data_IF_508941793598
#
_entry.id   IF_508941793598
#
_cell.length_a   1.000
_cell.length_b   1.000
_cell.length_c   1.000
_cell.angle_alpha   90.00
_cell.angle_beta   90.00
_cell.angle_gamma   90.00
#
_symmetry.space_group_name_H-M   'P 1'
#
loop_
_entity.id
_entity.type
_entity.pdbx_description
1 polymer ?
#
# COMPACT_ATOMS: atom_id res chain seq x y z
N UNK A 1 4.84 -20.43 -5.73
CA UNK A 1 3.87 -19.39 -5.61
C UNK A 1 3.24 -18.72 -6.82
N UNK A 2 1.99 -18.51 -7.05
CA UNK A 2 1.72 -17.29 -8.22
C UNK A 2 2.50 -15.98 -8.07
N UNK A 3 2.68 -16.08 -9.34
CA UNK A 3 3.43 -14.35 -10.02
C UNK A 3 2.68 -13.15 -9.54
N UNK A 4 3.34 -12.04 -8.74
CA UNK A 4 2.45 -10.99 -8.35
C UNK A 4 3.06 -9.37 -9.36
N UNK A 5 2.27 -10.39 -10.60
CA UNK A 5 2.95 -9.17 -11.59
C UNK A 5 2.19 -7.63 -11.74
N UNK A 6 2.47 -7.59 -13.29
CA UNK A 6 1.80 -6.00 -13.49
C UNK A 6 0.43 -6.08 -13.68
N UNK A 7 -0.52 -7.17 -14.62
CA UNK A 7 -1.70 -7.47 -14.49
C UNK A 7 -2.79 -7.04 -13.46
N UNK A 8 -1.94 -8.46 -12.32
CA UNK A 8 -2.79 -8.26 -10.69
C UNK A 8 -1.90 -7.14 -10.16
N UNK A 9 -0.82 -6.35 -10.24
CA UNK A 9 -0.85 -5.62 -9.33
C UNK A 9 -1.68 -4.16 -9.72
N UNK A 10 -1.89 -3.70 -11.12
CA UNK A 10 -2.83 -2.93 -11.49
C UNK A 10 -4.05 -2.74 -11.27
N UNK A 11 -4.51 -4.68 -11.09
CA UNK A 11 -5.68 -4.55 -10.85
C UNK A 11 -6.47 -4.74 -9.87
N UNK A 12 -5.23 -4.70 -8.56
CA UNK A 12 -5.47 -4.59 -6.84
C UNK A 12 -5.69 -2.59 -6.53
N UNK A 13 -4.72 -1.95 -7.75
CA UNK A 13 -5.02 -0.37 -7.24
C UNK A 13 -6.15 -0.21 -8.15
N UNK A 14 -6.32 -0.85 -9.31
CA UNK A 14 -8.10 -0.22 -9.91
C UNK A 14 -9.05 -0.18 -9.07
N UNK A 15 -9.30 -0.68 -7.83
CA UNK A 15 -9.93 -0.75 -6.29
C UNK A 15 -10.13 1.14 -6.30
N UNK A 16 -9.30 1.77 -6.42
CA UNK A 16 -9.05 2.94 -6.10
C UNK A 16 -9.95 3.72 -6.62
N UNK A 17 -10.39 4.03 -8.03
CA UNK A 17 -10.95 4.49 -8.51
C UNK A 17 -12.22 4.68 -8.33
N UNK A 18 -12.97 3.05 -8.70
CA UNK A 18 -14.24 2.44 -8.56
C UNK A 18 -14.35 2.61 -7.28
N UNK A 19 -14.08 2.67 -5.58
CA UNK A 19 -14.51 2.20 -4.94
C UNK A 19 -14.04 3.46 -3.69
N UNK A 20 -13.36 3.99 -3.85
CA UNK A 20 -12.77 5.38 -3.05
C UNK A 20 -12.92 6.28 -3.57
N UNK A 21 -12.63 6.49 -4.89
CA UNK A 21 -13.03 8.05 -5.27
C UNK A 21 -14.38 7.99 -6.10
N UNK A 22 -15.09 7.10 -6.70
CA UNK A 22 -15.86 7.27 -6.98
C UNK A 22 -17.42 7.00 -6.17
N UNK A 23 -17.12 5.77 -5.57
CA UNK A 23 -17.77 5.49 -4.90
C UNK A 23 -18.00 5.97 -3.25
N UNK A 24 -17.48 6.37 -2.79
CA UNK A 24 -17.16 6.05 -1.45
C UNK A 24 -16.98 8.13 -1.42
N UNK A 25 -16.40 8.73 -2.30
CA UNK A 25 -15.78 10.13 -1.98
C UNK A 25 -17.00 10.77 -2.79
N UNK A 26 -17.53 10.17 -4.32
CA UNK A 26 -18.21 10.93 -4.69
C UNK A 26 -17.87 11.45 -6.01
N UNK A 27 -16.77 10.95 -5.98
CA UNK A 27 -15.63 12.28 -7.27
C UNK A 27 -15.59 11.56 -8.03
N UNK A 28 -16.43 11.98 -8.95
CA UNK A 28 -16.25 12.27 -10.86
C UNK A 28 -14.94 12.28 -11.41
N UNK A 29 -14.28 11.38 -11.85
CA UNK A 29 -13.15 11.78 -12.51
C UNK A 29 -12.95 11.99 -13.79
N UNK A 30 -12.48 13.23 -14.25
CA UNK A 30 -12.28 13.77 -15.44
C UNK A 30 -11.28 12.89 -16.16
N UNK A 31 -10.92 12.93 -17.62
CA UNK A 31 -10.15 12.58 -18.92
C UNK A 31 -8.63 12.11 -17.89
N UNK A 32 -8.32 13.83 -17.60
CA UNK A 32 -6.94 14.10 -17.01
C UNK A 32 -6.65 13.32 -16.13
N UNK A 33 -7.27 12.71 -14.87
CA UNK A 33 -7.33 11.77 -13.67
C UNK A 33 -7.18 10.46 -13.92
N UNK A 34 -7.58 10.03 -15.08
CA UNK A 34 -7.09 8.62 -15.19
C UNK A 34 -5.93 8.27 -15.87
N UNK A 35 -5.48 9.61 -16.94
CA UNK A 35 -4.35 9.82 -17.23
C UNK A 35 -3.14 9.43 -15.73
N UNK A 36 -3.53 10.15 -15.26
CA UNK A 36 -3.10 10.25 -13.84
C UNK A 36 -2.80 9.31 -12.99
N UNK A 37 -3.67 8.50 -13.31
CA UNK A 37 -4.37 7.35 -12.72
C UNK A 37 -3.12 6.04 -13.42
N UNK A 38 -3.24 6.04 -14.43
CA UNK A 38 -2.81 5.08 -15.27
C UNK A 38 -1.30 4.90 -15.20
N UNK A 39 -1.07 6.52 -15.08
CA UNK A 39 0.52 6.62 -15.05
C UNK A 39 0.97 6.13 -13.76
N UNK A 40 0.38 6.44 -12.42
CA UNK A 40 0.55 6.23 -11.55
C UNK A 40 1.00 4.48 -11.01
N UNK A 41 -0.31 4.02 -11.32
CA UNK A 41 0.05 2.32 -11.56
C UNK A 41 0.60 1.48 -12.21
N UNK A 42 1.42 2.31 -13.61
CA UNK A 42 2.14 1.56 -14.37
C UNK A 42 3.47 2.06 -12.99
N UNK A 43 3.85 3.26 -13.05
CA UNK A 43 5.29 3.69 -12.44
C UNK A 43 5.11 2.58 -11.07
N UNK A 44 4.13 2.52 -10.27
CA UNK A 44 4.31 1.44 -9.11
C UNK A 44 4.44 0.20 -9.54
N UNK A 45 3.95 -0.69 -10.26
CA UNK A 45 4.39 -1.68 -11.18
C UNK A 45 5.16 -2.07 -11.53
N UNK A 46 5.88 -0.87 -12.34
CA UNK A 46 7.48 -1.68 -12.48
C UNK A 46 8.37 -1.21 -11.04
N UNK A 47 8.19 -0.25 -10.31
CA UNK A 47 8.53 -0.68 -9.20
C UNK A 47 9.18 -1.45 -8.21
N UNK A 48 7.80 -2.32 -8.29
CA UNK A 48 7.26 -2.95 -7.33
C UNK A 48 8.02 -4.32 -8.58
N UNK A 49 8.09 -4.53 -9.79
CA UNK A 49 9.00 -5.39 -10.76
C UNK A 49 10.66 -5.34 -11.00
N UNK A 50 10.51 -4.00 -10.62
CA UNK A 50 12.44 -3.83 -10.54
C UNK A 50 13.06 -4.65 -9.18
N UNK A 51 12.29 -5.15 -8.56
CA UNK A 51 12.94 -5.77 -7.05
C UNK A 51 12.95 -7.19 -7.28
N UNK A 52 13.86 -7.59 -6.39
CA UNK A 52 14.36 -8.99 -6.00
C UNK A 52 12.75 -9.72 -5.40
N UNK A 53 12.18 -10.81 -6.71
CA UNK A 53 10.96 -11.43 -5.91
C UNK A 53 11.56 -12.71 -5.23
N UNK A 54 10.90 -12.58 -4.06
CA UNK A 54 10.71 -13.32 -3.18
C UNK A 54 9.17 -13.73 -2.69
N UNK A 55 9.01 -14.91 -1.34
CA UNK A 55 7.91 -15.29 -0.84
C UNK A 55 7.29 -13.71 -0.23
N UNK A 56 6.17 -13.81 -0.53
CA UNK A 56 5.10 -12.48 -0.22
C UNK A 56 3.84 -13.36 0.42
N UNK A 57 3.71 -12.59 1.60
CA UNK A 57 2.67 -13.41 2.44
C UNK A 57 1.44 -12.14 2.38
N UNK A 58 1.72 -11.37 1.67
CA UNK A 58 0.86 -9.95 1.58
C UNK A 58 0.26 -9.40 2.20
N UNK A 59 -0.49 -10.28 3.70
CA UNK A 59 -0.65 -10.08 4.84
C UNK A 59 0.09 -9.98 6.17
N UNK A 60 1.27 -9.89 6.02
CA UNK A 60 2.23 -10.15 6.75
C UNK A 60 1.59 -8.46 7.95
N UNK A 61 0.95 -8.12 8.60
CA UNK A 61 0.78 -6.99 9.45
C UNK A 61 0.26 -7.51 10.61
N UNK A 62 0.10 -6.78 12.11
CA UNK A 62 -0.12 -6.95 12.97
C UNK A 62 -1.22 -7.58 13.75
N UNK A 63 -2.52 -8.04 12.91
CA UNK A 63 -3.44 -8.55 12.97
C UNK A 63 -3.20 -9.91 13.00
N UNK A 64 -2.58 -10.26 12.05
CA UNK A 64 -1.85 -11.69 11.79
C UNK A 64 -1.18 -12.54 12.06
N UNK A 65 -0.28 -11.70 13.05
CA UNK A 65 0.51 -12.33 14.13
C UNK A 65 0.10 -12.64 15.39
N UNK A 66 0.41 -13.69 15.94
CA UNK A 66 -0.29 -13.80 17.08
C UNK A 66 1.58 -14.06 18.37
N UNK A 67 1.03 -13.34 19.19
CA UNK A 67 2.11 -13.49 20.36
C UNK A 67 2.46 -14.67 21.00
N UNK A 68 3.24 -15.47 20.93
CA UNK A 68 3.71 -16.60 21.41
C UNK A 68 4.20 -16.38 22.67
N UNK A 69 4.18 -17.65 23.72
CA UNK A 69 5.05 -17.16 24.79
C UNK A 69 6.00 -17.41 24.58
N UNK A 70 6.92 -18.26 23.68
CA UNK A 70 8.42 -18.60 23.01
C UNK A 70 8.69 -18.60 21.49
N UNK A 71 9.74 -18.23 21.25
CA UNK A 71 10.25 -17.85 20.00
C UNK A 71 9.07 -16.37 19.50
N UNK A 72 9.35 -16.48 17.69
CA UNK A 72 9.18 -15.59 17.09
C UNK A 72 7.31 -15.64 16.91
N UNK A 73 7.00 -14.40 16.35
CA UNK A 73 5.73 -14.64 16.45
C UNK A 73 5.15 -15.78 15.47
N UNK A 74 3.66 -16.38 16.10
CA UNK A 74 3.04 -17.15 15.31
C UNK A 74 2.48 -16.16 13.41
N UNK A 75 2.11 -16.93 12.60
CA UNK A 75 2.25 -16.30 11.60
C UNK A 75 0.73 -17.14 10.83
N UNK A 76 -0.47 -16.23 10.70
CA UNK A 76 -1.50 -17.15 9.71
C UNK A 76 -1.55 -16.20 8.42
N UNK A 77 -2.64 -17.13 7.90
CA UNK A 77 -3.40 -16.11 6.54
C UNK A 77 -2.41 -16.17 5.61
N UNK A 78 -1.52 -17.14 4.95
CA UNK A 78 -0.19 -16.93 4.55
C UNK A 78 -1.02 -17.98 2.65
N UNK A 79 -2.12 -18.47 2.70
CA UNK A 79 -2.91 -18.94 1.57
C UNK A 79 -2.73 -18.46 0.55
N UNK A 80 -2.57 -17.22 0.23
CA UNK A 80 -2.80 -16.00 -0.44
C UNK A 80 -1.45 -14.91 -1.29
N UNK A 81 -0.54 -16.33 -0.18
CA UNK A 81 1.23 -15.64 -0.79
C UNK A 81 1.34 -15.96 -2.24
N UNK A 82 2.41 -15.06 -2.66
CA UNK A 82 2.65 -14.82 -3.89
C UNK A 82 4.53 -15.11 -4.21
N UNK A 83 5.02 -14.62 -5.25
CA UNK A 83 6.30 -14.23 -5.34
C UNK A 83 6.05 -13.01 -5.92
N UNK A 84 6.69 -12.19 -5.15
CA UNK A 84 6.70 -10.52 -5.68
C UNK A 84 8.00 -9.43 -4.96
N UNK A 85 7.45 -8.47 -4.62
CA UNK A 85 8.70 -7.39 -3.89
C UNK A 85 9.43 -7.56 -2.92
N UNK A 86 10.87 -7.86 -2.87
CA UNK A 86 11.27 -8.13 -1.44
C UNK A 86 10.86 -7.16 -0.62
N UNK A 87 10.23 -5.52 -0.87
CA UNK A 87 10.20 -4.68 0.61
C UNK A 87 8.58 -5.07 0.75
N UNK A 88 7.41 -5.89 0.26
CA UNK A 88 6.36 -6.00 0.23
C UNK A 88 5.66 -6.12 1.84
N UNK A 89 6.19 -7.13 2.55
CA UNK A 89 5.70 -7.68 4.04
C UNK A 89 6.64 -6.55 4.81
N UNK A 90 7.74 -6.30 4.89
CA UNK A 90 7.83 -5.11 5.27
C UNK A 90 7.56 -3.72 5.43
N UNK A 91 6.91 -3.23 4.35
CA UNK A 91 6.06 -2.56 4.49
C UNK A 91 4.80 -2.83 4.93
N UNK A 92 4.05 -3.93 4.87
CA UNK A 92 2.85 -3.98 5.55
C UNK A 92 2.78 -4.05 6.56
N UNK A 93 4.18 -4.68 7.88
CA UNK A 93 4.18 -4.34 8.81
C UNK A 93 4.22 -2.96 9.73
N UNK A 94 5.94 -2.44 8.91
CA UNK A 94 5.97 -0.99 9.16
C UNK A 94 5.30 0.00 8.63
N UNK A 95 4.36 0.12 7.88
CA UNK A 95 3.31 0.97 7.59
C UNK A 95 1.92 0.50 7.51
N UNK A 96 2.10 -0.42 8.45
CA UNK A 96 0.53 -1.22 8.83
C UNK A 96 -0.37 -0.15 9.23
N UNK A 97 -1.83 -0.56 8.28
CA UNK A 97 -3.19 0.08 8.30
C UNK A 97 -3.57 0.28 9.44
N UNK A 98 -3.27 -0.51 10.65
CA UNK A 98 -3.93 -0.44 12.08
C UNK A 98 -2.83 0.63 13.29
N UNK A 99 -1.78 0.20 12.78
CA UNK A 99 -0.77 1.04 13.95
C UNK A 99 -0.28 1.44 13.19
N UNK A 100 0.26 2.97 13.90
CA UNK A 100 1.33 4.00 13.56
C UNK A 100 2.53 4.40 14.57
N UNK A 101 4.04 3.78 13.18
CA UNK A 101 4.82 3.89 14.14
C UNK A 101 5.55 5.39 13.98
N UNK A 102 6.33 6.06 14.93
CA UNK A 102 7.56 7.25 14.87
C UNK A 102 8.04 6.53 13.44
N UNK A 103 8.24 7.53 12.48
CA UNK A 103 8.68 7.92 11.03
C UNK A 103 10.16 7.73 11.46
N UNK A 104 10.59 8.16 12.66
CA UNK A 104 12.50 7.45 12.55
C UNK A 104 12.25 5.87 12.53
N UNK A 105 12.10 5.18 13.25
CA UNK A 105 11.96 4.20 14.04
C UNK A 105 11.36 3.47 12.68
N UNK A 106 10.51 3.66 12.13
CA UNK A 106 10.31 3.20 10.75
C UNK A 106 11.56 2.93 9.51
N UNK A 107 12.07 3.96 9.49
CA UNK A 107 12.97 4.40 8.78
C UNK A 107 14.65 3.51 9.11
N UNK A 108 14.58 3.47 10.51
CA UNK A 108 15.70 2.38 10.90
C UNK A 108 15.31 1.05 10.71
N UNK A 109 14.39 0.41 11.09
CA UNK A 109 13.78 -0.79 10.75
C UNK A 109 13.70 -1.16 9.27
N UNK A 110 13.49 -0.36 8.55
CA UNK A 110 13.49 -0.68 6.89
C UNK A 110 15.23 -0.86 6.85
N UNK A 111 16.07 0.44 6.75
CA UNK A 111 17.69 0.16 6.91
C UNK A 111 18.41 -0.76 7.76
N UNK A 112 17.26 -1.55 8.76
CA UNK A 112 17.75 -2.91 9.50
C UNK A 112 17.58 -4.15 8.58
N UNK A 113 16.35 -4.28 8.01
CA UNK A 113 16.04 -5.35 7.27
C UNK A 113 16.20 -5.59 5.63
N UNK A 114 17.05 -4.34 5.18
CA UNK A 114 17.81 -3.91 3.99
C UNK A 114 19.53 -4.14 4.16
N UNK A 115 20.08 -3.93 5.67
CA UNK A 115 21.33 -4.62 5.83
C UNK A 115 21.37 -5.98 5.68
N UNK A 116 20.36 -7.16 6.42
CA UNK A 116 19.89 -8.32 6.61
C UNK A 116 19.61 -9.05 5.09
N UNK A 117 18.91 -8.27 4.29
CA UNK A 117 18.40 -8.64 2.81
C UNK A 117 20.17 -9.05 1.91
N UNK A 118 20.87 -7.48 2.15
CA UNK A 118 22.06 -7.32 1.39
C UNK A 118 23.13 -8.62 1.90
N UNK A 119 23.25 -8.77 3.14
CA UNK A 119 24.10 -10.14 4.07
C UNK A 119 23.30 -11.44 3.02
N UNK A 120 22.13 -11.50 3.08
CA UNK A 120 21.31 -13.06 2.64
C UNK A 120 21.71 -12.87 1.34
N UNK A 121 22.13 -12.10 0.35
CA UNK A 121 22.16 -12.19 -1.22
C UNK A 121 20.87 -11.55 -1.54
N UNK A 122 19.77 -10.85 -1.17
CA UNK A 122 18.75 -11.11 -1.64
C UNK A 122 18.47 -9.53 -2.02
N UNK A 123 19.54 -8.89 -1.50
CA UNK A 123 19.10 -7.18 -2.14
C UNK A 123 20.39 -6.93 -2.56
N UNK A 124 21.00 -6.69 -4.01
CA UNK A 124 21.89 -6.14 -4.42
C UNK A 124 23.06 -4.97 -3.85
N UNK A 125 24.09 -5.27 -3.11
CA UNK A 125 24.93 -4.37 -2.45
C UNK A 125 25.02 -2.81 -3.66
N UNK A 126 25.41 -2.59 -4.30
CA UNK A 126 25.58 -2.05 -5.07
C UNK A 126 24.41 -0.93 -4.86
N UNK A 127 23.17 -1.30 -4.57
CA UNK A 127 21.81 -0.54 -4.04
C UNK A 127 21.99 0.27 -3.46
N UNK A 128 22.39 1.71 -3.01
CA UNK A 128 22.37 1.84 -1.75
C UNK A 128 21.06 2.03 -0.76
N UNK A 129 21.05 2.68 0.10
CA UNK A 129 20.08 3.40 1.46
C UNK A 129 18.91 4.36 0.97
N UNK A 130 18.98 4.95 0.13
CA UNK A 130 18.20 5.69 -0.84
C UNK A 130 17.28 4.66 -1.86
N UNK A 131 18.30 3.95 -2.61
CA UNK A 131 17.21 3.16 -2.88
C UNK A 131 16.32 2.06 -2.24
N UNK A 132 17.05 1.21 -1.66
CA UNK A 132 16.08 0.68 -0.81
C UNK A 132 14.43 1.48 -0.15
N UNK A 133 15.25 2.68 0.78
CA UNK A 133 13.77 3.51 0.93
C UNK A 133 13.09 3.57 0.10
N UNK A 134 13.06 4.51 -1.48
CA UNK A 134 12.72 4.48 -2.11
C UNK A 134 11.48 3.35 -2.92
N UNK A 135 12.44 1.87 -2.83
CA UNK A 135 11.73 0.86 -3.44
C UNK A 135 10.47 0.50 -1.85
N UNK A 136 10.97 0.50 -1.00
CA UNK A 136 10.27 0.72 0.28
C UNK A 136 8.87 1.42 0.07
N UNK A 137 8.82 2.94 -0.34
CA UNK A 137 8.49 3.63 -0.11
C UNK A 137 7.01 3.81 -0.90
N UNK A 138 7.38 3.54 -2.66
CA UNK A 138 7.09 3.10 -3.52
C UNK A 138 5.39 1.66 -3.54
N UNK A 139 6.65 0.63 -2.84
CA UNK A 139 5.66 -0.44 -2.17
C UNK A 139 4.64 -0.01 -1.15
N UNK A 140 4.58 0.65 -0.49
CA UNK A 140 4.11 1.80 0.60
C UNK A 140 2.93 2.23 -0.28
N UNK A 141 2.96 3.19 -1.28
CA UNK A 141 2.14 3.70 -1.77
C UNK A 141 1.20 2.60 -2.62
N UNK A 142 2.34 1.96 -3.77
CA UNK A 142 1.10 0.64 -4.28
C UNK A 142 -0.17 0.27 -3.56
N UNK A 143 0.35 -0.33 -2.14
CA UNK A 143 -0.38 -1.46 -1.57
C UNK A 143 -1.16 -0.20 -0.53
N UNK A 144 -1.17 0.89 -0.43
CA UNK A 144 -2.38 2.09 0.26
C UNK A 144 -2.93 2.20 -0.48
N UNK A 145 -2.64 2.84 -2.03
CA UNK A 145 -4.12 2.79 -2.69
C UNK A 145 -4.97 1.73 -3.39
N UNK A 146 -4.12 0.62 -3.34
CA UNK A 146 -5.10 -0.94 -3.25
C UNK A 146 -5.78 -0.92 -2.01
N UNK A 147 -5.05 -0.17 -0.26
CA UNK A 147 -6.17 -0.59 -0.12
C UNK A 147 -7.25 0.66 0.70
N UNK A 148 -7.11 1.67 -0.12
CA UNK A 148 -8.07 2.71 0.22
C UNK A 148 -9.58 2.01 -0.81
N UNK A 149 -8.85 1.17 -1.82
CA UNK A 149 -10.32 1.07 -2.76
C UNK A 149 -10.79 -0.78 -1.69
N UNK A 150 -9.71 -1.91 -1.87
CA UNK A 150 -10.60 -2.59 -0.73
C UNK A 150 -10.95 -2.07 0.30
N UNK A 151 -11.04 -1.54 1.14
CA UNK A 151 -12.01 -1.20 2.56
C UNK A 151 -13.02 -0.72 1.96
N UNK A 152 -12.87 0.06 1.51
CA UNK A 152 -14.35 0.90 0.66
C UNK A 152 -15.06 -0.65 0.15
N UNK A 153 -14.84 -1.35 -0.54
CA UNK A 153 -15.41 -2.72 -1.33
C UNK A 153 -15.79 -3.39 -0.63
N UNK A 154 -15.11 -3.64 0.44
CA UNK A 154 -15.64 -4.55 1.94
C UNK A 154 -16.62 -4.31 2.80
N UNK A 155 -16.47 -2.23 2.80
CA UNK A 155 -17.82 -1.73 3.37
C UNK A 155 -18.98 -2.31 2.61
N UNK A 156 -19.17 -1.20 1.24
CA UNK A 156 -20.15 -1.16 0.39
C UNK A 156 -20.61 -2.58 -0.61
N UNK A 157 -19.90 -3.83 -0.31
CA UNK A 157 -20.11 -4.74 -0.94
C UNK A 157 -20.68 -5.93 -0.06
N UNK A 158 -19.95 -5.81 0.84
CA UNK A 158 -19.23 -7.54 1.91
C UNK A 158 -20.14 -6.57 3.33
N UNK A 159 -20.72 -5.55 4.00
CA UNK A 159 -21.23 -5.09 4.70
C UNK A 159 -20.71 -4.85 6.15
N UNK A 160 -18.72 -4.94 5.44
CA UNK A 160 -18.01 -4.89 6.66
C UNK A 160 -17.53 -3.13 7.38
N UNK A 161 -18.80 -2.66 8.08
CA UNK A 161 -18.87 -1.45 8.53
C UNK A 161 -17.10 -1.39 9.14
N UNK A 162 -16.18 -1.95 9.82
CA UNK A 162 -15.14 -1.73 10.48
C UNK A 162 -13.82 -1.26 9.61
N UNK A 163 -14.04 -1.36 8.51
CA UNK A 163 -12.75 -0.46 7.89
C UNK A 163 -12.73 0.86 7.11
N UNK A 164 -13.77 1.64 7.39
CA UNK A 164 -13.91 3.03 7.08
C UNK A 164 -12.97 3.24 8.32
N UNK A 165 -12.96 3.16 9.36
CA UNK A 165 -12.27 3.51 10.33
C UNK A 165 -10.55 4.13 10.20
N UNK A 166 -10.25 2.97 9.35
CA UNK A 166 -8.64 3.34 9.03
C UNK A 166 -8.58 4.25 8.01
N UNK A 167 -9.69 4.42 6.86
CA UNK A 167 -8.87 4.92 5.72
C UNK A 167 -8.37 6.57 6.20
N UNK A 168 -8.77 7.18 7.10
CA UNK A 168 -8.18 8.79 7.18
C UNK A 168 -6.46 8.26 7.33
N UNK A 169 -5.63 7.60 8.19
CA UNK A 169 -4.52 6.20 8.49
C UNK A 169 -4.07 6.37 7.13
N UNK A 170 -4.78 5.27 6.31
CA UNK A 170 -3.95 4.86 4.40
C UNK A 170 -4.07 6.01 3.57
N UNK A 171 -5.09 6.76 3.82
CA UNK A 171 -4.95 7.78 2.90
C UNK A 171 -3.72 8.79 3.11
N UNK A 172 -3.63 9.08 4.48
CA UNK A 172 -2.07 9.83 5.12
C UNK A 172 -0.86 9.14 4.31
N UNK A 173 -0.63 8.06 4.64
CA UNK A 173 0.59 7.41 4.34
C UNK A 173 0.83 7.41 2.56
N UNK A 174 -0.58 7.27 1.87
CA UNK A 174 -0.68 7.36 0.41
C UNK A 174 -0.23 8.77 -0.26
N UNK A 175 -0.93 9.66 0.73
CA UNK A 175 -0.43 11.19 0.57
C UNK A 175 1.38 11.43 0.83
N UNK A 176 1.79 11.18 1.67
CA UNK A 176 3.09 11.48 2.23
C UNK A 176 4.23 10.85 1.29
N UNK A 177 3.41 9.47 0.80
CA UNK A 177 4.38 8.65 0.03
C UNK A 177 4.70 9.32 -1.63
N UNK A 178 3.36 9.60 -1.87
CA UNK A 178 3.05 10.34 -3.29
C UNK A 178 3.68 11.91 -3.46
N UNK A 179 3.24 12.59 -1.99
CA UNK A 179 4.40 14.06 -2.23
C UNK A 179 5.55 13.74 -2.12
N UNK A 180 6.59 12.95 -1.14
CA UNK A 180 8.07 12.72 -1.81
C UNK A 180 8.30 12.73 -3.05
N UNK A 181 7.85 12.53 -3.40
CA UNK A 181 8.46 11.61 -5.09
C UNK A 181 7.82 12.67 -6.09
N UNK A 182 8.22 13.42 -7.03
CA UNK A 182 7.78 14.43 -7.79
C UNK A 182 6.80 13.87 -9.12
N UNK A 183 7.61 12.58 -9.65
CA UNK A 183 6.77 11.70 -10.25
C UNK A 183 5.48 11.28 -10.19
N UNK A 184 4.63 11.31 -8.90
CA UNK A 184 3.83 11.46 -8.31
C UNK A 184 2.68 12.30 -7.70
N UNK A 185 3.39 13.35 -8.34
CA UNK A 185 2.93 14.76 -7.87
C UNK A 185 1.14 15.19 -8.09
N UNK A 186 0.86 14.32 -9.26
CA UNK A 186 -0.12 14.66 -9.78
C UNK A 186 -1.42 13.76 -8.88
N UNK A 187 -0.58 12.53 -8.74
CA UNK A 187 -1.63 11.61 -7.73
C UNK A 187 -1.22 12.31 -6.77
N UNK A 188 -0.96 12.99 -5.78
CA UNK A 188 -1.13 13.56 -4.33
C UNK A 188 -2.02 14.72 -4.61
N UNK A 189 -1.74 15.41 -6.15
CA UNK A 189 -2.87 16.75 -5.84
C UNK A 189 -4.63 16.14 -6.18
N UNK A 190 -4.61 14.68 -7.11
CA UNK A 190 -5.84 14.18 -7.03
C UNK A 190 -6.25 13.71 -5.89
N UNK A 191 -5.51 12.94 -5.48
CA UNK A 191 -6.57 12.15 -3.78
C UNK A 191 -6.50 13.22 -3.06
N UNK A 192 -5.21 14.08 -2.72
CA UNK A 192 -6.03 15.66 -2.04
C UNK A 192 -7.40 16.09 -2.52
N UNK A 193 -7.43 17.12 -3.56
CA UNK A 193 -8.56 17.32 -4.67
C UNK A 193 -10.01 16.35 -4.04
N UNK A 194 -9.89 15.10 -4.46
CA UNK A 194 -10.96 14.25 -4.02
C UNK A 194 -11.98 14.18 -2.45
N UNK A 195 -10.71 14.13 -1.46
CA UNK A 195 -10.80 14.08 -0.34
C UNK A 195 -11.20 15.24 0.52
N UNK A 196 -11.17 16.54 0.25
CA UNK A 196 -11.07 17.74 0.37
C UNK A 196 -12.53 18.17 1.21
N UNK A 197 -12.54 18.09 2.37
CA UNK A 197 -13.89 18.22 3.20
C UNK A 197 -14.61 17.04 3.64
N UNK A 198 -14.25 15.42 3.04
CA UNK A 198 -14.68 14.68 3.26
C UNK A 198 -14.28 14.07 4.75
N UNK A 199 -15.39 13.53 5.76
CA UNK A 199 -15.08 12.35 6.81
C UNK A 199 -15.28 11.39 6.13
N UNK A 200 -13.47 10.69 5.77
CA UNK A 200 -13.44 9.58 5.25
C UNK A 200 -14.01 8.35 6.16
N UNK A 201 -14.49 8.25 7.24
CA UNK A 201 -15.26 7.73 8.24
C UNK A 201 -16.72 7.22 7.98
N UNK A 202 -17.24 7.88 7.41
CA UNK A 202 -18.52 8.03 6.88
C UNK A 202 -18.85 7.79 5.49
N UNK A 203 -19.66 6.69 5.00
CA UNK A 203 -20.33 6.58 3.96
C UNK A 203 -20.93 7.83 3.46
N UNK A 204 -20.61 8.00 2.05
CA UNK A 204 -21.56 8.83 1.71
C UNK A 204 -22.85 8.00 1.37
N UNK A 205 -23.78 8.93 1.30
CA UNK A 205 -25.23 8.10 1.58
C UNK A 205 -25.75 8.14 -0.25
N UNK A 206 -26.28 7.21 -0.54
CA UNK A 206 -26.41 6.66 -2.14
C UNK A 206 -27.04 8.32 -2.04
N UNK A 207 -26.89 8.86 -2.96
CA UNK A 207 -27.74 9.73 -4.49
C UNK A 207 -29.05 9.42 -4.52
N UNK A 208 -30.31 10.07 -3.37
CA UNK A 208 -31.46 9.75 -4.53
C UNK A 208 -31.79 9.34 -6.25
#
# INVERSE_FOLDING_TARGET
>A
LPPYDAPRLIAEMELLPTWFLERHLGHELACGDWDTLELAFTRLAEAALAQPRVFVHRDFHSRNLLALTHGGPGIIDFQDAVCGALTYDPVSLLKDCYIVWPAAQVRRWALDYRARAVAAGLWPAARDDADFLRAFDLTGLQRHLKVLGIFCRLYYRDGKAGYLGDLPRVLAYALEAARTYPEFAALAALLERASAGHDLTLPQPCGR
#
